data_IF_329050873736
#
_entry.id   IF_329050873736
#
_cell.length_a   1.000
_cell.length_b   1.000
_cell.length_c   1.000
_cell.angle_alpha   90.00
_cell.angle_beta   90.00
_cell.angle_gamma   90.00
#
_symmetry.space_group_name_H-M   'P 1'
#
loop_
_entity.id
_entity.type
_entity.pdbx_description
1 polymer ?
#
# COMPACT_ATOMS: atom_id res chain seq x y z
N UNK A 1 -9.25 9.57 15.75
CA UNK A 1 -8.01 8.85 16.45
C UNK A 1 -6.96 8.30 15.01
N UNK A 2 -7.44 7.65 13.91
CA UNK A 2 -6.98 7.48 13.08
C UNK A 2 -5.70 8.05 12.91
N UNK A 3 -5.71 9.61 12.29
CA UNK A 3 -4.75 10.44 12.15
C UNK A 3 -3.43 10.03 13.36
N UNK A 4 -3.88 10.06 14.80
CA UNK A 4 -3.23 10.22 15.69
C UNK A 4 -2.37 8.70 15.69
N UNK A 5 -2.83 7.97 15.84
CA UNK A 5 -2.56 6.17 15.33
C UNK A 5 -1.61 5.79 14.18
N UNK A 6 -1.66 6.48 13.09
CA UNK A 6 -1.07 6.85 12.19
C UNK A 6 0.24 7.84 12.00
N UNK A 7 0.03 8.80 12.59
CA UNK A 7 1.59 9.33 12.98
C UNK A 7 2.26 9.10 14.41
N UNK A 8 2.08 8.06 15.01
CA UNK A 8 3.09 7.35 15.78
C UNK A 8 3.25 6.06 15.00
N UNK A 9 2.66 5.44 14.41
CA UNK A 9 3.77 4.60 13.35
C UNK A 9 3.80 4.70 12.20
N UNK A 10 4.35 6.42 11.77
CA UNK A 10 5.28 7.13 10.65
C UNK A 10 5.96 6.18 10.76
N UNK A 11 7.32 5.97 11.50
CA UNK A 11 8.38 5.43 11.28
C UNK A 11 8.47 3.99 11.06
N UNK A 12 7.51 3.05 11.22
CA UNK A 12 6.95 1.64 11.16
C UNK A 12 6.89 1.94 9.60
N UNK A 13 7.41 0.22 8.85
CA UNK A 13 6.83 -0.40 7.82
C UNK A 13 6.27 -2.02 7.82
N UNK A 14 5.54 -2.29 6.82
CA UNK A 14 5.36 -3.59 6.86
C UNK A 14 5.34 -4.54 5.99
N UNK A 15 5.74 -5.15 6.56
CA UNK A 15 6.63 -6.42 4.97
C UNK A 15 5.99 -7.58 5.49
N UNK A 16 5.51 -7.69 4.14
CA UNK A 16 4.70 -9.40 3.88
C UNK A 16 5.32 -9.76 2.97
N UNK A 17 5.10 -11.19 2.77
CA UNK A 17 6.09 -12.23 2.09
C UNK A 17 7.32 -13.27 3.02
N UNK A 18 7.37 -12.56 4.65
CA UNK A 18 8.79 -12.81 4.40
C UNK A 18 8.90 -14.30 5.15
N UNK A 19 9.89 -14.74 4.57
CA UNK A 19 9.64 -16.45 5.11
C UNK A 19 9.93 -16.84 6.50
N UNK A 20 8.72 -17.86 6.63
CA UNK A 20 8.86 -18.15 8.08
C UNK A 20 10.15 -18.67 9.18
N UNK A 21 10.66 -19.37 8.51
CA UNK A 21 12.24 -19.63 8.57
C UNK A 21 13.29 -18.35 9.52
N UNK A 22 13.32 -17.48 8.59
CA UNK A 22 13.91 -16.59 9.21
C UNK A 22 13.34 -16.25 10.66
N UNK A 23 14.03 -16.56 11.80
CA UNK A 23 14.09 -16.54 13.26
C UNK A 23 14.18 -14.60 13.22
N UNK A 24 13.13 -14.35 14.56
CA UNK A 24 13.25 -13.17 14.82
C UNK A 24 14.83 -12.17 14.69
N UNK A 25 15.64 -13.26 15.57
CA UNK A 25 16.86 -12.28 15.75
C UNK A 25 17.83 -11.72 14.72
N UNK A 26 17.49 -12.82 13.09
CA UNK A 26 17.89 -12.53 11.68
C UNK A 26 16.85 -11.78 11.43
N UNK A 27 15.74 -11.18 11.57
CA UNK A 27 14.84 -10.83 11.06
C UNK A 27 15.77 -8.87 10.59
N UNK A 28 16.42 -8.49 11.63
CA UNK A 28 16.76 -7.10 11.64
C UNK A 28 17.98 -7.00 10.35
N UNK A 29 19.04 -7.86 10.63
CA UNK A 29 19.89 -8.44 9.25
C UNK A 29 19.59 -8.66 8.32
N UNK A 30 18.14 -9.26 7.61
CA UNK A 30 17.50 -9.77 6.83
C UNK A 30 16.90 -8.26 6.25
N UNK A 31 16.51 -7.73 7.06
CA UNK A 31 15.68 -6.16 6.70
C UNK A 31 16.80 -5.07 6.38
N UNK A 32 18.07 -5.16 6.96
CA UNK A 32 19.23 -4.49 6.72
C UNK A 32 19.79 -4.64 4.95
N UNK A 33 20.17 -5.94 4.83
CA UNK A 33 20.09 -6.71 3.51
C UNK A 33 19.09 -6.33 2.76
N UNK A 34 17.89 -6.25 2.71
CA UNK A 34 16.85 -5.66 1.99
C UNK A 34 17.00 -4.35 1.94
N UNK A 35 16.94 -3.35 2.35
CA UNK A 35 17.26 -2.07 2.57
C UNK A 35 18.47 -1.61 1.11
N UNK A 36 19.43 -2.21 1.66
CA UNK A 36 20.73 -2.22 0.89
C UNK A 36 20.47 -2.80 -0.39
N UNK A 37 20.19 -3.58 -0.82
CA UNK A 37 19.57 -4.27 -2.07
C UNK A 37 18.71 -3.28 -3.31
N UNK A 38 17.45 -2.34 -2.63
CA UNK A 38 16.87 -1.72 -3.27
C UNK A 38 17.52 -0.12 -3.45
N UNK A 39 18.24 0.25 -2.52
CA UNK A 39 18.83 1.87 -2.38
C UNK A 39 19.75 1.91 -2.50
N UNK A 40 20.56 2.13 -3.74
CA UNK A 40 21.84 1.82 -4.32
C UNK A 40 22.26 2.75 -3.84
N UNK A 41 24.06 3.02 -2.82
CA UNK A 41 24.39 3.77 -3.05
C UNK A 41 23.73 4.61 -0.94
N UNK A 42 23.86 4.08 -0.36
CA UNK A 42 22.80 4.44 1.18
C UNK A 42 24.22 3.21 2.15
N UNK A 43 24.65 4.51 3.09
CA UNK A 43 25.64 3.74 4.30
C UNK A 43 24.61 2.05 4.72
N UNK A 44 24.97 1.38 5.39
CA UNK A 44 24.54 0.58 6.23
C UNK A 44 24.15 1.41 7.85
N UNK A 45 24.88 2.29 8.03
CA UNK A 45 24.38 3.22 9.18
C UNK A 45 22.99 3.57 9.40
N UNK A 46 22.90 4.29 8.34
CA UNK A 46 21.13 4.71 7.44
C UNK A 46 20.11 3.60 8.16
N UNK A 47 20.43 2.50 7.87
CA UNK A 47 19.56 0.93 8.54
C UNK A 47 19.52 0.81 9.51
N UNK A 48 19.36 1.75 10.62
CA UNK A 48 18.90 1.97 11.88
C UNK A 48 17.70 1.17 12.85
N UNK A 49 17.30 0.28 13.31
CA UNK A 49 15.89 -0.11 13.66
C UNK A 49 15.71 -0.21 15.04
N UNK A 50 14.82 0.30 15.25
CA UNK A 50 14.63 0.59 16.76
C UNK A 50 13.87 -0.91 17.38
N UNK A 51 13.02 -1.63 16.65
CA UNK A 51 12.26 -2.30 16.67
C UNK A 51 11.99 -3.16 15.55
N UNK A 52 11.99 -4.60 15.48
CA UNK A 52 11.43 -5.82 14.62
C UNK A 52 10.86 -6.85 15.34
N UNK A 53 9.65 -7.04 14.97
CA UNK A 53 8.84 -8.46 15.50
C UNK A 53 8.06 -8.93 14.11
N UNK A 54 7.91 -10.27 14.64
CA UNK A 54 6.57 -10.49 13.84
C UNK A 54 5.11 -10.81 14.19
N UNK A 55 3.91 -10.01 13.33
CA UNK A 55 2.70 -9.63 13.96
C UNK A 55 2.24 -11.31 14.19
N UNK A 56 0.95 -11.09 15.31
CA UNK A 56 0.31 -12.44 15.65
C UNK A 56 -0.21 -12.95 14.27
N UNK A 57 -0.35 -14.08 14.04
CA UNK A 57 -0.88 -14.94 13.07
C UNK A 57 -2.47 -14.36 13.33
N UNK A 58 -3.34 -13.79 12.46
CA UNK A 58 -4.63 -13.10 12.15
C UNK A 58 -5.38 -14.69 11.88
N UNK A 59 -6.76 -15.06 12.54
CA UNK A 59 -7.26 -16.38 12.43
C UNK A 59 -7.91 -16.81 11.01
N UNK A 60 -8.07 -15.60 10.07
CA UNK A 60 -8.33 -15.14 8.52
C UNK A 60 -6.90 -15.92 7.86
N UNK A 61 -5.67 -15.84 8.40
CA UNK A 61 -4.54 -16.17 7.87
C UNK A 61 -4.24 -17.83 7.83
N UNK A 62 -4.31 -18.23 7.03
CA UNK A 62 -3.92 -19.89 6.27
C UNK A 62 -2.64 -19.85 6.79
N UNK A 63 -1.87 -21.30 7.39
CA UNK A 63 -0.87 -21.95 8.07
C UNK A 63 0.29 -21.61 6.88
N UNK A 64 -0.01 -21.73 5.47
CA UNK A 64 0.74 -21.68 4.95
C UNK A 64 0.95 -20.32 4.63
N UNK A 65 0.44 -19.51 4.33
CA UNK A 65 1.02 -18.15 4.39
C UNK A 65 2.16 -17.28 5.70
N UNK A 66 2.53 -16.67 5.13
CA UNK A 66 3.98 -16.39 6.42
C UNK A 66 3.18 -15.16 7.14
N UNK A 67 3.75 -14.56 8.31
CA UNK A 67 3.33 -13.81 8.87
C UNK A 67 4.31 -12.48 8.13
N UNK A 68 3.21 -11.17 8.66
CA UNK A 68 3.62 -9.67 8.21
C UNK A 68 4.63 -9.73 9.08
N UNK A 69 5.82 -9.11 8.82
CA UNK A 69 6.83 -8.30 9.88
C UNK A 69 6.62 -6.57 10.25
N UNK A 70 6.66 -6.41 11.42
CA UNK A 70 6.94 -5.05 11.44
C UNK A 70 8.25 -4.45 11.75
N UNK A 71 8.55 -3.62 10.97
CA UNK A 71 9.76 -3.08 11.55
C UNK A 71 9.43 -1.77 11.38
N UNK A 72 10.19 -1.10 12.67
CA UNK A 72 10.28 0.64 12.95
C UNK A 72 11.89 0.97 13.15
N UNK A 73 11.93 1.66 11.97
CA UNK A 73 13.00 2.75 11.91
C UNK A 73 13.44 3.85 12.87
N UNK A 74 14.85 3.89 13.11
CA UNK A 74 15.58 5.20 13.73
C UNK A 74 15.18 5.79 13.31
N UNK A 75 15.39 6.70 12.23
CA UNK A 75 15.36 7.56 11.11
C UNK A 75 14.67 7.42 9.82
N UNK A 76 13.67 8.42 10.53
CA UNK A 76 12.12 8.59 8.96
C UNK A 76 12.30 8.62 7.88
N UNK A 77 13.44 9.31 7.68
CA UNK A 77 14.09 9.46 5.81
C UNK A 77 14.63 8.35 5.52
N UNK A 78 14.96 7.21 6.17
CA UNK A 78 15.76 6.02 5.36
C UNK A 78 14.34 5.21 5.20
N UNK A 79 13.34 5.14 6.27
CA UNK A 79 12.18 4.50 5.71
C UNK A 79 11.32 5.54 4.70
N UNK A 80 11.28 6.40 4.15
CA UNK A 80 11.00 7.24 2.94
C UNK A 80 11.43 6.82 1.73
N UNK A 81 13.11 6.85 1.78
CA UNK A 81 13.75 6.54 1.02
C UNK A 81 13.52 5.14 0.11
N UNK A 82 13.34 4.10 0.95
CA UNK A 82 13.19 2.82 0.54
C UNK A 82 11.47 2.46 0.48
N UNK A 83 10.65 3.19 0.47
CA UNK A 83 9.10 2.92 0.42
C UNK A 83 9.09 3.60 -1.15
N UNK A 84 10.24 4.78 -1.62
CA UNK A 84 9.96 5.25 -2.54
C UNK A 84 10.66 4.66 -3.61
N UNK A 85 11.83 4.22 -3.35
CA UNK A 85 12.55 3.14 -3.90
C UNK A 85 11.80 1.65 -4.42
N UNK A 86 10.99 0.98 -3.20
CA UNK A 86 10.01 0.37 -3.94
C UNK A 86 9.20 0.02 -4.36
N UNK A 87 8.75 1.47 -4.64
CA UNK A 87 7.56 1.92 -5.69
C UNK A 87 7.91 1.88 -7.42
N UNK A 88 9.51 2.06 -7.30
CA UNK A 88 9.95 2.57 -8.57
C UNK A 88 9.84 1.23 -9.18
N UNK A 89 10.37 0.50 -8.74
CA UNK A 89 10.59 -1.04 -9.12
C UNK A 89 9.49 -2.57 -8.83
N UNK A 90 8.83 -2.68 -9.48
CA UNK A 90 7.76 -3.28 -9.71
C UNK A 90 8.07 -4.94 -8.93
N UNK A 91 9.21 -5.28 -9.18
CA UNK A 91 10.09 -6.58 -8.41
C UNK A 91 11.15 -6.17 -7.56
N UNK A 92 11.36 -7.02 -6.21
CA UNK A 92 12.22 -6.29 -5.49
C UNK A 92 13.41 -7.41 -6.36
N UNK A 93 14.88 -7.53 -5.59
CA UNK A 93 16.14 -8.38 -6.45
C UNK A 93 15.89 -9.18 -5.55
N UNK A 94 16.77 -10.64 -5.88
CA UNK A 94 16.72 -12.14 -5.42
C UNK A 94 17.45 -11.65 -3.71
N UNK A 95 17.51 -11.97 -2.56
CA UNK A 95 16.31 -13.51 -2.52
C UNK A 95 15.01 -12.71 -2.09
N UNK A 96 14.39 -11.43 -2.10
CA UNK A 96 13.85 -11.18 -1.74
C UNK A 96 12.32 -10.65 -2.56
N UNK A 97 12.76 -11.23 -3.71
CA UNK A 97 11.17 -11.35 -4.89
C UNK A 97 9.91 -11.42 -4.42
N UNK A 98 9.45 -12.24 -3.47
CA UNK A 98 8.17 -12.75 -2.94
C UNK A 98 8.06 -11.50 -1.98
N UNK A 99 8.61 -10.44 -1.24
CA UNK A 99 8.39 -9.91 -0.32
C UNK A 99 7.37 -8.12 -0.77
N UNK A 100 6.77 -8.12 -0.22
CA UNK A 100 5.87 -6.93 -0.65
C UNK A 100 6.12 -5.74 0.87
N UNK A 101 6.43 -4.02 0.26
CA UNK A 101 6.71 -3.18 1.25
C UNK A 101 5.62 -2.70 1.71
N UNK A 102 5.28 -2.28 2.77
CA UNK A 102 3.81 -1.32 2.76
C UNK A 102 4.55 -0.09 4.04
N UNK A 103 3.77 0.70 4.26
CA UNK A 103 3.64 1.54 5.18
C UNK A 103 2.45 1.07 6.50
N UNK A 104 3.36 1.17 7.63
CA UNK A 104 2.13 0.92 8.32
C UNK A 104 0.72 2.12 8.96
N UNK A 105 -0.27 1.79 8.69
CA UNK A 105 -1.50 2.01 8.67
C UNK A 105 -2.09 1.87 9.66
N UNK A 106 -3.09 2.48 10.16
CA UNK A 106 -4.37 2.27 11.12
C UNK A 106 -5.18 1.43 9.80
N UNK A 107 -6.16 0.86 10.29
CA UNK A 107 -7.04 0.43 10.15
C UNK A 107 -8.18 1.14 9.16
N UNK A 108 -8.66 1.94 10.04
CA UNK A 108 -9.75 2.95 9.89
C UNK A 108 -9.54 3.52 7.76
N UNK A 109 -7.90 4.41 7.71
CA UNK A 109 -7.00 4.32 6.98
C UNK A 109 -6.61 3.70 5.65
N UNK A 110 -6.46 2.09 6.04
CA UNK A 110 -6.70 1.26 5.26
C UNK A 110 -7.93 0.62 4.58
N UNK A 111 -8.75 0.77 5.01
CA UNK A 111 -10.53 0.37 4.73
C UNK A 111 -10.79 2.03 3.80
N UNK A 112 -10.49 3.22 4.51
CA UNK A 112 -10.47 3.82 3.41
C UNK A 112 -10.11 3.89 2.10
N UNK A 113 -8.81 3.49 1.86
CA UNK A 113 -8.38 3.21 0.96
C UNK A 113 -8.25 2.21 -0.34
N UNK A 114 -9.25 1.04 0.60
CA UNK A 114 -9.77 0.07 -0.04
C UNK A 114 -11.16 0.75 -0.74
N UNK A 115 -12.06 1.50 -0.68
CA UNK A 115 -12.73 2.35 -1.17
C UNK A 115 -12.93 2.73 -2.53
N UNK A 116 -11.30 2.66 -2.84
CA UNK A 116 -10.83 3.60 -3.86
C UNK A 116 -10.38 2.69 -4.88
N UNK A 117 -10.12 0.96 -4.51
CA UNK A 117 -9.52 0.23 -4.65
C UNK A 117 -10.15 -0.36 -6.73
N UNK A 118 -11.18 0.06 -6.71
CA UNK A 118 -11.78 -0.21 -7.91
C UNK A 118 -11.79 0.47 -8.95
N UNK A 119 -11.78 2.45 -8.47
CA UNK A 119 -10.91 3.14 -9.18
C UNK A 119 -9.58 2.98 -9.55
N UNK A 120 -8.72 2.64 -8.66
CA UNK A 120 -7.67 2.56 -8.67
C UNK A 120 -7.24 1.34 -9.90
N UNK A 121 -8.39 0.02 -9.70
CA UNK A 121 -7.93 -0.77 -11.25
C UNK A 121 -8.44 -0.12 -12.29
N UNK A 122 -9.58 0.49 -12.68
CA UNK A 122 -9.88 1.09 -14.08
C UNK A 122 -8.35 2.15 -14.37
N UNK A 123 -7.88 2.95 -13.14
CA UNK A 123 -6.96 3.43 -13.45
C UNK A 123 -5.46 2.81 -14.09
N UNK A 124 -5.28 1.56 -13.33
CA UNK A 124 -4.33 0.72 -14.28
C UNK A 124 -4.80 0.00 -15.45
N UNK A 125 -5.59 -0.33 -15.78
CA UNK A 125 -5.89 -0.96 -16.90
C UNK A 125 -5.87 0.14 -18.30
N UNK A 126 -6.51 1.06 -17.80
CA UNK A 126 -6.14 2.33 -18.57
C UNK A 126 -4.54 3.43 -18.25
N UNK A 127 -3.56 2.23 -18.11
CA UNK A 127 -2.02 2.98 -17.87
C UNK A 127 -2.01 4.47 -17.60
N UNK A 128 -2.89 4.94 -16.54
CA UNK A 128 -2.98 6.13 -16.11
C UNK A 128 -2.27 5.96 -14.83
N UNK A 129 -1.27 7.05 -14.34
CA UNK A 129 0.08 8.00 -13.50
C UNK A 129 -1.06 7.72 -12.25
N UNK A 130 -1.31 7.06 -11.41
CA UNK A 130 -2.23 7.69 -9.80
C UNK A 130 -0.96 7.34 -8.90
N UNK A 131 -1.71 7.81 -7.57
CA UNK A 131 -0.76 7.85 -6.52
C UNK A 131 -1.66 7.77 -4.95
N UNK A 132 -1.90 7.47 -4.14
CA UNK A 132 -2.65 6.97 -3.06
C UNK A 132 -1.51 7.82 -1.64
N UNK A 133 -2.09 9.21 -1.90
CA UNK A 133 -1.94 10.23 -0.87
C UNK A 133 -2.38 10.37 0.73
N UNK A 134 -1.58 10.45 1.54
CA UNK A 134 -1.63 9.97 2.86
C UNK A 134 -2.73 11.49 3.42
N UNK A 135 -3.83 11.17 4.39
CA UNK A 135 -4.41 10.42 5.32
C UNK A 135 -5.39 8.92 3.66
N UNK A 136 -6.33 9.50 3.12
CA UNK A 136 -6.70 9.05 1.76
C UNK A 136 -6.80 10.38 1.24
N UNK A 137 -5.97 10.40 0.03
CA UNK A 137 -6.61 10.69 -1.45
C UNK A 137 -6.06 10.20 -2.43
N UNK A 138 -6.85 9.93 -3.33
CA UNK A 138 -6.31 9.97 -4.76
C UNK A 138 -5.94 10.66 -5.60
N UNK A 139 -4.04 10.74 -5.90
CA UNK A 139 -3.90 11.63 -7.12
C UNK A 139 -3.62 11.17 -8.17
N UNK A 140 -4.51 11.89 -9.38
CA UNK A 140 -4.24 11.54 -10.43
C UNK A 140 -3.97 12.21 -11.37
N UNK A 141 -2.97 11.60 -12.24
CA UNK A 141 -2.17 12.39 -13.33
C UNK A 141 -3.07 12.14 -15.05
N UNK A 142 -3.71 13.25 -15.37
CA UNK A 142 -4.50 13.16 -16.28
C UNK A 142 -4.74 14.74 -17.05
N UNK A 143 -4.99 14.42 -18.22
CA UNK A 143 -5.00 15.49 -19.08
C UNK A 143 -3.79 16.73 -18.98
N UNK A 144 -2.46 16.64 -18.76
CA UNK A 144 -1.81 17.41 -18.07
C UNK A 144 -1.66 18.02 -16.92
N UNK A 145 -2.91 17.63 -16.26
CA UNK A 145 -2.70 18.20 -14.43
C UNK A 145 -3.04 17.54 -13.61
N UNK A 146 -2.98 17.31 -12.34
CA UNK A 146 -3.11 16.60 -11.07
C UNK A 146 -4.20 17.28 -10.47
N UNK A 147 -4.86 16.17 -10.54
CA UNK A 147 -6.26 16.09 -9.75
C UNK A 147 -6.18 15.07 -8.43
N UNK A 148 -6.69 15.94 -7.57
CA UNK A 148 -6.08 15.41 -5.85
C UNK A 148 -7.96 15.52 -5.57
N UNK A 149 -8.43 13.89 -5.33
CA UNK A 149 -9.66 13.22 -4.81
C UNK A 149 -9.66 12.91 -3.98
N UNK A 150 -10.91 13.26 -2.87
CA UNK A 150 -11.13 13.05 -1.53
C UNK A 150 -12.09 12.01 -0.92
N UNK A 151 -12.87 11.99 -1.92
CA UNK A 151 -14.25 11.08 -1.85
C UNK A 151 -14.51 10.19 -3.14
N UNK A 152 -14.77 8.81 -2.78
CA UNK A 152 -15.31 7.95 -3.93
C UNK A 152 -16.03 8.48 -4.89
N UNK A 153 -17.18 9.34 -4.49
CA UNK A 153 -18.26 9.90 -5.49
C UNK A 153 -17.33 10.91 -6.16
N UNK A 154 -16.46 11.54 -5.98
CA UNK A 154 -15.97 12.29 -6.59
C UNK A 154 -14.57 12.13 -7.94
N UNK A 155 -14.17 10.66 -7.35
CA UNK A 155 -13.67 9.21 -8.08
C UNK A 155 -14.69 9.19 -9.58
N UNK A 156 -15.94 8.51 -9.03
CA UNK A 156 -16.55 7.95 -10.28
C UNK A 156 -17.17 8.95 -10.66
N UNK A 157 -17.16 10.39 -10.24
CA UNK A 157 -17.54 11.03 -11.45
C UNK A 157 -16.83 11.84 -12.67
N UNK A 158 -15.61 11.99 -12.32
CA UNK A 158 -14.48 12.13 -12.88
C UNK A 158 -13.84 11.13 -13.65
N UNK A 159 -13.81 10.26 -13.44
CA UNK A 159 -13.80 8.52 -14.45
C UNK A 159 -15.05 8.63 -15.27
N UNK A 160 -15.84 9.06 -15.05
CA UNK A 160 -17.06 9.24 -15.84
C UNK A 160 -17.09 10.02 -16.80
N UNK A 161 -16.82 11.31 -16.73
CA UNK A 161 -16.27 12.78 -17.50
C UNK A 161 -15.33 11.96 -18.12
N UNK A 162 -14.30 11.01 -18.22
CA UNK A 162 -13.38 10.99 -18.88
C UNK A 162 -13.62 9.69 -19.60
N UNK A 163 -14.68 9.30 -19.22
CA UNK A 163 -15.78 7.72 -20.66
C UNK A 163 -15.09 6.50 -20.32
N UNK A 164 -14.55 6.99 -19.00
CA UNK A 164 -13.64 5.38 -18.53
C UNK A 164 -14.68 4.27 -17.72
N UNK A 165 -15.60 4.95 -17.08
CA UNK A 165 -16.67 3.75 -16.22
C UNK A 165 -17.64 4.14 -17.56
N UNK A 166 -18.48 3.15 -18.01
CA UNK A 166 -19.65 2.68 -18.66
C UNK A 166 -20.38 2.91 -17.78
N UNK A 167 -21.59 4.20 -17.66
CA UNK A 167 -22.77 3.77 -17.29
C UNK A 167 -23.84 2.79 -17.06
N UNK A 168 -23.37 1.82 -15.91
CA UNK A 168 -24.15 0.32 -16.11
C UNK A 168 -25.72 1.29 -15.79
N UNK A 169 -26.13 1.10 -16.89
CA UNK A 169 -27.88 1.63 -16.97
C UNK A 169 -28.13 0.14 -16.35
N UNK A 170 -28.66 0.37 -15.13
CA UNK A 170 -29.54 -0.65 -14.51
C UNK A 170 -31.21 -0.10 -14.96
N UNK A 171 -31.07 -0.48 -16.04
CA UNK A 171 -33.19 -0.35 -16.80
C UNK A 171 -33.05 -1.94 -16.62
N UNK A 172 -33.72 -2.44 -15.11
CA UNK A 172 -34.42 -3.56 -15.28
C UNK A 172 -35.46 -3.45 -14.57
N UNK A 173 -36.57 -2.86 -15.58
CA UNK A 173 -38.04 -2.36 -14.96
C UNK A 173 -38.60 -2.51 -13.70
N UNK A 174 -38.87 -2.06 -13.34
CA UNK A 174 -40.23 -1.42 -12.75
C UNK A 174 -40.71 -2.27 -13.60
N UNK A 175 -41.80 -4.05 -13.12
CA UNK A 175 -43.20 -4.73 -14.44
C UNK A 175 -44.22 -4.71 -13.05
N UNK A 176 -45.02 -3.66 -13.07
CA UNK A 176 -45.85 -4.39 -12.11
C UNK A 176 -46.69 -5.23 -12.63
N UNK A 177 -47.82 -5.77 -11.65
CA UNK A 177 -48.91 -6.18 -12.12
C UNK A 177 -49.16 -7.96 -12.88
N UNK A 178 -50.24 -8.45 -11.95
CA UNK A 178 -51.00 -9.53 -11.95
C UNK A 178 -50.27 -11.12 -12.03
N UNK A 179 -50.54 -11.81 -10.85
CA UNK A 179 -51.63 -12.40 -10.62
C UNK A 179 -51.67 -12.66 -8.99
#
# INVERSE_FOLDING_TARGET
MAVIEDQSRRTNIRLRGTAESVSVEELSEYIKGLCGKIVKNCEESAWELDRVHRLPRPQYLSVDKPRDVIAKFHYPKSKELLLQSARKEPSLPAPYKDVLIFADLSLLTIARRREFAEFMKVLRDQKISYRCGYPTKLLIWGNGALHVIKEPEEARNKLKEWGMLTTQNGNSNKAEKKL
#
